data_IF_544175129100
#
_entry.id   IF_544175129100
#
_cell.length_a   1.000
_cell.length_b   1.000
_cell.length_c   1.000
_cell.angle_alpha   90.00
_cell.angle_beta   90.00
_cell.angle_gamma   90.00
#
_symmetry.space_group_name_H-M   'P 1'
#
loop_
_entity.id
_entity.type
_entity.pdbx_description
1 polymer ?
#
# COMPACT_ATOMS: atom_id res chain seq x y z
N UNK A 1 -22.87 2.12 12.27
CA UNK A 1 -23.79 1.52 11.51
C UNK A 1 -23.25 2.51 9.75
N UNK A 2 -23.18 3.96 10.00
CA UNK A 2 -22.65 4.27 8.65
C UNK A 2 -21.11 4.71 8.23
N UNK A 3 -20.12 4.17 9.46
CA UNK A 3 -19.13 4.60 9.71
C UNK A 3 -18.84 3.23 8.83
N UNK A 4 -18.61 2.35 9.64
CA UNK A 4 -18.70 0.94 9.04
C UNK A 4 -19.06 0.52 7.44
N UNK A 5 -20.18 1.01 7.25
CA UNK A 5 -20.63 0.96 5.58
C UNK A 5 -19.61 1.84 4.57
N UNK A 6 -18.93 2.83 5.39
CA UNK A 6 -17.60 4.18 4.42
C UNK A 6 -16.70 3.11 4.32
N UNK A 7 -15.87 2.86 5.54
CA UNK A 7 -14.89 1.77 5.49
C UNK A 7 -14.78 0.47 4.48
N UNK A 8 -15.80 0.00 4.05
CA UNK A 8 -16.28 -1.24 3.51
C UNK A 8 -16.05 -0.79 2.22
N UNK A 9 -16.60 0.73 1.65
CA UNK A 9 -16.83 0.41 0.19
C UNK A 9 -15.67 1.63 -0.21
N UNK A 10 -15.11 2.67 0.75
CA UNK A 10 -13.68 3.91 0.25
C UNK A 10 -12.50 3.15 1.07
N UNK A 11 -11.38 3.74 0.59
CA UNK A 11 -9.97 3.26 0.94
C UNK A 11 -9.68 4.63 1.72
N UNK A 12 -9.15 4.32 3.45
CA UNK A 12 -8.51 5.19 4.02
C UNK A 12 -7.21 5.10 4.03
N UNK A 13 -6.11 6.51 4.20
CA UNK A 13 -4.97 5.87 4.66
C UNK A 13 -4.93 6.25 6.24
N UNK A 14 -5.94 6.40 7.22
CA UNK A 14 -5.44 6.64 8.59
C UNK A 14 -6.99 6.75 9.19
N UNK A 15 -7.85 6.36 10.27
CA UNK A 15 -8.73 6.48 10.67
C UNK A 15 -8.36 7.16 12.38
N UNK A 16 -9.63 7.89 12.46
CA UNK A 16 -9.21 8.71 13.87
C UNK A 16 -10.47 7.99 14.55
N UNK A 17 -10.53 7.60 15.91
CA UNK A 17 -11.45 6.89 16.39
C UNK A 17 -11.60 7.02 17.82
N UNK A 18 -13.20 8.04 17.74
CA UNK A 18 -13.57 7.89 19.18
C UNK A 18 -13.65 6.49 20.17
N UNK A 19 -13.23 6.41 21.03
CA UNK A 19 -13.92 5.65 21.84
C UNK A 19 -15.35 5.50 22.31
N UNK A 20 -15.47 6.64 22.97
CA UNK A 20 -16.61 7.13 23.51
C UNK A 20 -18.11 7.61 21.96
N UNK A 21 -18.30 6.73 21.28
CA UNK A 21 -18.83 6.85 20.33
C UNK A 21 -20.96 6.28 21.11
N UNK A 22 -21.83 7.12 21.11
CA UNK A 22 -23.04 7.27 21.50
C UNK A 22 -23.23 5.94 20.70
N UNK A 23 -23.63 4.28 21.43
CA UNK A 23 -24.24 3.30 21.15
C UNK A 23 -23.10 2.05 20.70
N UNK A 24 -22.10 2.43 20.55
CA UNK A 24 -20.92 1.42 19.90
C UNK A 24 -20.09 2.06 20.54
N UNK A 25 -19.35 0.64 21.37
CA UNK A 25 -17.74 1.05 22.18
C UNK A 25 -16.60 1.05 21.01
N UNK A 26 -15.69 2.33 20.83
CA UNK A 26 -14.35 2.52 19.68
C UNK A 26 -13.48 1.19 20.19
N UNK A 27 -13.54 0.76 20.94
CA UNK A 27 -12.73 -0.70 20.98
C UNK A 27 -13.55 -1.96 20.10
N UNK A 28 -15.21 -2.14 19.97
CA UNK A 28 -15.33 -3.02 19.23
C UNK A 28 -15.11 -2.28 17.84
N UNK A 29 -15.26 -1.27 17.40
CA UNK A 29 -15.11 -0.85 15.96
C UNK A 29 -13.57 -1.41 15.92
N UNK A 30 -12.69 -0.89 16.87
CA UNK A 30 -11.19 -1.32 16.70
C UNK A 30 -10.62 -2.94 16.21
N UNK A 31 -11.37 -3.88 16.95
CA UNK A 31 -11.35 -5.23 16.46
C UNK A 31 -12.29 -5.87 14.93
N UNK A 32 -13.54 -5.04 14.65
CA UNK A 32 -13.50 -5.12 13.28
C UNK A 32 -13.24 -4.86 11.98
N UNK A 33 -12.30 -3.30 12.33
CA UNK A 33 -11.84 -2.94 11.12
C UNK A 33 -9.87 -3.17 11.50
N UNK A 34 -9.65 -4.11 12.15
CA UNK A 34 -8.28 -4.58 12.34
C UNK A 34 -7.80 -5.41 10.98
N UNK A 35 -8.72 -6.08 10.72
CA UNK A 35 -8.39 -7.03 9.41
C UNK A 35 -7.75 -6.11 7.84
N UNK A 36 -8.52 -5.17 8.39
CA UNK A 36 -8.63 -4.42 6.98
C UNK A 36 -7.10 -3.46 6.94
N UNK A 37 -5.87 -3.67 8.37
CA UNK A 37 -4.86 -2.95 7.94
C UNK A 37 -4.66 -1.44 8.42
N UNK A 38 -5.83 -0.36 7.99
CA UNK A 38 -6.02 0.59 8.52
C UNK A 38 -5.56 1.01 9.50
N UNK A 39 -4.55 2.22 9.44
CA UNK A 39 -3.75 2.54 10.66
C UNK A 39 -4.93 3.39 12.06
N UNK A 40 -5.27 3.22 12.65
CA UNK A 40 -6.17 3.71 13.61
C UNK A 40 -4.98 4.76 15.01
N UNK A 41 -5.81 6.02 14.98
CA UNK A 41 -5.30 6.72 16.02
C UNK A 41 -6.98 7.08 16.86
N UNK A 42 -6.55 6.68 18.37
CA UNK A 42 -7.86 7.03 19.27
C UNK A 42 -8.17 8.51 19.60
N UNK A 43 -8.76 9.57 19.51
CA UNK A 43 -9.28 10.25 19.85
C UNK A 43 -10.26 9.88 21.17
N UNK A 44 -9.74 10.47 22.52
CA UNK A 44 -11.18 10.11 23.48
C UNK A 44 -11.22 10.91 24.57
N UNK A 45 -11.85 11.19 25.45
CA UNK A 45 -11.56 12.02 26.56
C UNK A 45 -11.72 10.68 27.73
N UNK A 46 -11.66 9.34 27.59
CA UNK A 46 -10.64 8.23 28.47
C UNK A 46 -9.36 8.71 28.77
N UNK A 47 -8.46 8.88 29.65
CA UNK A 47 -6.88 9.38 29.87
C UNK A 47 -6.51 8.40 30.55
N UNK A 48 -7.42 6.98 31.40
CA UNK A 48 -6.87 5.93 31.82
C UNK A 48 -5.42 5.55 31.42
N UNK A 49 -4.99 5.22 32.11
CA UNK A 49 -3.49 4.21 31.26
C UNK A 49 -3.84 2.80 31.04
N UNK A 50 -5.40 2.10 31.69
CA UNK A 50 -5.59 1.10 31.38
C UNK A 50 -6.29 1.00 29.85
N UNK A 51 -7.30 1.63 29.32
CA UNK A 51 -7.45 2.10 28.31
C UNK A 51 -6.86 2.24 27.60
N UNK A 52 -5.87 3.56 27.54
CA UNK A 52 -4.53 3.43 26.39
C UNK A 52 -3.53 1.80 26.08
N UNK A 53 -3.38 1.16 26.91
CA UNK A 53 -2.42 0.52 26.78
C UNK A 53 -3.47 -0.77 26.67
N UNK A 54 -4.75 -0.97 26.80
CA UNK A 54 -5.98 -1.53 25.68
C UNK A 54 -6.00 -1.42 24.32
N UNK A 55 -5.80 0.39 23.70
CA UNK A 55 -6.26 0.25 22.65
C UNK A 55 -5.34 -0.14 21.84
N UNK A 56 -3.75 0.52 22.35
CA UNK A 56 -2.88 -0.16 21.69
C UNK A 56 -2.41 -1.33 21.89
N UNK A 57 -2.98 -2.52 22.76
CA UNK A 57 -2.55 -3.96 22.45
C UNK A 57 -3.50 -4.46 21.17
N UNK A 58 -4.87 -3.21 20.99
CA UNK A 58 -5.94 -3.83 19.90
C UNK A 58 -5.38 -3.89 18.81
N UNK A 59 -4.04 -3.06 18.54
CA UNK A 59 -3.14 -2.66 16.81
C UNK A 59 -3.93 -0.91 17.00
N UNK A 60 -3.99 -0.48 17.79
CA UNK A 60 -3.89 0.97 17.32
C UNK A 60 -2.65 1.44 17.31
N UNK A 61 -2.45 3.03 16.15
CA UNK A 61 -0.92 3.05 16.01
C UNK A 61 -0.34 4.10 16.84
N UNK A 62 -1.65 4.89 17.52
CA UNK A 62 -1.06 6.28 18.56
C UNK A 62 -2.53 6.34 19.59
N UNK A 63 -2.69 6.84 20.37
CA UNK A 63 -3.69 7.34 21.43
C UNK A 63 -3.44 8.90 22.34
N UNK A 64 -4.57 9.64 21.65
CA UNK A 64 -4.62 10.99 22.13
C UNK A 64 -5.78 11.18 22.78
N UNK A 65 -5.81 12.33 24.01
CA UNK A 65 -6.71 12.76 24.99
C UNK A 65 -7.36 14.00 24.78
N UNK A 66 -8.48 14.05 24.88
CA UNK A 66 -9.16 15.61 24.99
C UNK A 66 -9.05 15.78 26.42
N UNK A 67 -8.97 16.99 26.29
CA UNK A 67 -8.48 18.09 25.08
C UNK A 67 -7.23 18.05 24.43
N UNK A 68 -6.72 18.12 23.33
CA UNK A 68 -5.60 18.11 22.82
C UNK A 68 -5.34 19.52 21.60
N UNK A 69 -4.43 19.90 21.83
CA UNK A 69 -4.25 21.07 20.52
C UNK A 69 -4.40 20.64 19.06
N UNK A 70 -4.72 20.80 17.90
CA UNK A 70 -4.67 20.66 16.66
C UNK A 70 -3.47 20.57 16.19
N UNK A 71 -2.46 20.89 16.65
CA UNK A 71 -1.05 21.12 16.15
C UNK A 71 0.06 19.55 16.92
N UNK A 72 -0.60 19.11 17.52
CA UNK A 72 -0.39 17.39 18.16
C UNK A 72 -1.37 17.00 17.10
N UNK A 73 -2.07 16.89 17.31
CA UNK A 73 -2.78 16.14 16.21
C UNK A 73 -1.96 15.30 15.45
N UNK A 74 -2.25 16.97 14.38
CA UNK A 74 -1.34 16.89 13.10
C UNK A 74 0.10 16.15 13.09
N UNK A 75 0.81 16.75 13.94
CA UNK A 75 2.45 15.95 14.60
C UNK A 75 1.97 14.31 14.27
N UNK A 76 1.21 13.55 15.09
CA UNK A 76 1.00 12.72 15.33
C UNK A 76 0.39 11.98 13.79
N UNK A 77 -0.46 12.06 13.47
CA UNK A 77 -1.13 11.65 12.33
C UNK A 77 -0.27 11.44 10.94
N UNK A 78 0.86 12.57 10.89
CA UNK A 78 2.31 12.28 9.99
C UNK A 78 3.17 11.21 10.31
N UNK A 79 3.37 11.31 11.77
CA UNK A 79 4.21 10.34 12.52
C UNK A 79 3.70 8.65 11.92
N UNK A 80 2.14 8.48 12.01
CA UNK A 80 1.75 7.69 12.02
C UNK A 80 1.85 7.12 10.32
N UNK A 81 1.36 7.77 9.36
CA UNK A 81 1.08 8.21 7.78
C UNK A 81 2.56 7.71 7.58
N UNK A 82 3.86 8.41 8.05
CA UNK A 82 5.16 8.13 7.03
C UNK A 82 5.29 6.96 7.95
N UNK A 83 4.83 6.46 8.94
CA UNK A 83 5.31 5.01 9.49
C UNK A 83 4.85 3.67 8.62
N UNK A 84 3.43 3.96 8.03
CA UNK A 84 2.64 3.00 7.51
C UNK A 84 3.04 3.19 5.71
N UNK A 85 3.25 4.40 5.38
CA UNK A 85 4.12 4.47 4.05
C UNK A 85 5.35 4.06 4.03
N UNK A 86 6.02 3.90 5.42
CA UNK A 86 7.36 3.31 5.49
C UNK A 86 6.97 1.76 5.09
N UNK A 87 6.23 0.93 6.00
CA UNK A 87 5.76 -0.22 6.19
C UNK A 87 5.24 -0.78 4.37
N UNK A 88 4.16 0.11 4.09
CA UNK A 88 4.03 0.26 2.28
C UNK A 88 4.69 0.82 1.16
N UNK A 89 6.19 0.82 1.89
CA UNK A 89 7.01 1.67 0.78
C UNK A 89 7.86 0.55 0.33
N UNK A 90 7.46 -0.44 0.81
CA UNK A 90 8.76 -1.73 0.60
C UNK A 90 7.31 -2.79 0.01
N UNK A 91 7.55 -2.84 -1.36
CA UNK A 91 6.83 -3.82 -2.49
C UNK A 91 7.54 -5.10 -2.50
N UNK A 92 7.37 -6.15 -2.35
CA UNK A 92 8.46 -7.50 -2.92
C UNK A 92 7.41 -8.82 -3.20
N UNK A 93 8.12 -9.11 -4.19
CA UNK A 93 7.75 -10.51 -5.29
C UNK A 93 8.77 -11.38 -5.16
N UNK A 94 8.21 -12.58 -4.71
CA UNK A 94 9.66 -13.88 -4.65
C UNK A 94 11.00 -12.85 -3.99
N UNK A 95 12.39 -12.88 -4.90
CA UNK A 95 13.47 -12.47 -3.74
C UNK A 95 13.42 -10.85 -4.10
N UNK A 96 12.65 -10.60 -5.18
CA UNK A 96 12.96 -9.13 -5.12
C UNK A 96 12.28 -8.19 -4.35
N UNK A 97 12.93 -7.05 -3.80
CA UNK A 97 12.31 -6.60 -3.00
C UNK A 97 12.25 -4.47 -3.26
N UNK A 98 11.29 -3.99 -3.62
CA UNK A 98 11.60 -2.55 -3.93
C UNK A 98 11.38 -1.69 -2.86
N UNK A 99 11.91 -0.86 -2.32
CA UNK A 99 12.04 0.53 -1.75
C UNK A 99 11.40 1.11 -2.53
N UNK A 100 9.82 1.90 -2.05
CA UNK A 100 8.90 2.90 -3.24
C UNK A 100 9.57 4.38 -2.10
N UNK A 101 10.24 4.46 -1.34
CA UNK A 101 10.89 5.64 -0.53
C UNK A 101 12.45 5.92 -1.29
N UNK A 102 13.32 5.11 -1.16
CA UNK A 102 14.45 5.22 -1.97
C UNK A 102 14.65 5.21 -3.28
N UNK A 103 13.72 4.56 -3.73
CA UNK A 103 13.41 3.92 -5.23
C UNK A 103 14.53 3.12 -5.53
N UNK A 104 14.48 1.94 -4.60
CA UNK A 104 16.12 1.00 -4.85
C UNK A 104 15.13 -0.07 -5.17
N UNK A 105 15.72 -0.68 -5.84
CA UNK A 105 15.37 -2.34 -5.94
C UNK A 105 16.35 -3.48 -5.90
N UNK A 106 16.14 -4.58 -5.17
CA UNK A 106 17.00 -5.60 -4.46
C UNK A 106 16.72 -6.65 -5.30
N UNK A 107 17.58 -7.61 -5.95
CA UNK A 107 17.08 -9.38 -6.33
C UNK A 107 17.93 -10.01 -5.14
N UNK A 108 17.64 -11.17 -4.45
CA UNK A 108 17.81 -11.81 -3.33
C UNK A 108 19.50 -10.83 -2.56
N UNK A 109 18.71 -9.30 -2.45
CA UNK A 109 19.82 -8.61 -1.48
C UNK A 109 20.46 -7.65 -1.93
N UNK A 110 20.96 -8.14 -3.48
CA UNK A 110 21.57 -7.26 -4.31
C UNK A 110 21.00 -6.50 -5.07
N UNK A 111 21.15 -5.34 -4.96
CA UNK A 111 20.94 -3.87 -5.91
C UNK A 111 20.78 -4.33 -7.39
N UNK A 112 19.86 -3.84 -7.73
CA UNK A 112 19.33 -3.98 -9.22
C UNK A 112 19.05 -2.76 -10.24
N UNK A 113 19.82 -2.31 -10.97
CA UNK A 113 19.70 -0.44 -11.53
C UNK A 113 18.85 -1.14 -13.11
N UNK A 114 17.66 -0.25 -12.82
CA UNK A 114 16.76 -0.20 -13.67
C UNK A 114 16.27 1.44 -14.04
N UNK A 115 15.99 1.70 -15.19
CA UNK A 115 15.32 2.71 -15.79
C UNK A 115 13.99 3.24 -15.05
N UNK A 116 13.75 4.31 -15.63
CA UNK A 116 12.55 4.75 -15.33
C UNK A 116 11.42 3.93 -15.39
N UNK A 117 11.45 3.81 -16.85
CA UNK A 117 10.27 2.76 -17.45
C UNK A 117 10.08 1.28 -16.46
N UNK A 118 11.30 0.71 -16.61
CA UNK A 118 11.55 -0.78 -15.90
C UNK A 118 11.12 -0.66 -14.45
N UNK A 119 11.55 0.32 -14.08
CA UNK A 119 10.79 0.85 -12.44
C UNK A 119 9.08 0.45 -12.45
N UNK A 120 9.11 1.82 -13.22
CA UNK A 120 7.67 1.69 -12.84
C UNK A 120 6.77 0.57 -13.89
N UNK A 121 7.11 0.08 -14.55
CA UNK A 121 6.54 -1.55 -14.87
C UNK A 121 6.53 -2.69 -13.48
N UNK A 122 7.65 -2.43 -13.03
CA UNK A 122 8.34 -3.59 -11.61
C UNK A 122 7.12 -3.14 -10.91
N UNK A 123 7.54 -1.92 -10.47
CA UNK A 123 5.85 -1.42 -9.13
C UNK A 123 4.36 -2.24 -9.63
N UNK A 124 4.09 -1.42 -10.77
CA UNK A 124 3.13 -1.92 -11.22
C UNK A 124 2.37 -3.51 -11.25
N UNK A 125 3.60 -4.47 -11.50
CA UNK A 125 3.58 -5.66 -11.84
C UNK A 125 3.52 -6.00 -10.30
N UNK A 126 4.48 -5.68 -8.97
CA UNK A 126 4.32 -6.26 -8.26
C UNK A 126 3.04 -5.67 -7.15
N UNK A 127 2.46 -4.41 -7.38
CA UNK A 127 1.50 -4.49 -6.81
C UNK A 127 0.05 -5.20 -7.44
N UNK A 128 0.09 -5.56 -8.43
CA UNK A 128 -1.17 -6.49 -9.26
C UNK A 128 -0.44 -7.86 -9.49
N UNK A 129 0.24 -8.61 -8.55
CA UNK A 129 0.53 -10.21 -8.60
C UNK A 129 -0.81 -11.08 -8.68
N UNK A 130 -0.67 -11.97 -9.83
CA UNK A 130 -1.45 -12.73 -10.37
C UNK A 130 -2.92 -12.05 -10.96
N UNK A 131 -2.65 -10.67 -11.41
CA UNK A 131 -3.75 -10.02 -12.28
C UNK A 131 -2.89 -10.11 -13.47
N UNK A 132 -4.08 -10.50 -14.78
CA UNK A 132 -3.53 -9.54 -15.93
C UNK A 132 -3.79 -8.12 -16.03
N UNK A 133 -2.95 -7.45 -16.75
CA UNK A 133 -2.72 -6.15 -16.97
C UNK A 133 -3.06 -5.70 -18.46
N UNK A 134 -3.89 -5.21 -19.18
CA UNK A 134 -4.19 -4.55 -20.50
C UNK A 134 -2.87 -4.36 -21.08
N UNK A 135 -2.03 -4.25 -21.94
CA UNK A 135 -1.33 -3.09 -23.08
C UNK A 135 -1.16 -1.90 -22.71
N UNK A 136 -2.33 -1.06 -22.86
CA UNK A 136 -2.74 -0.34 -22.97
C UNK A 136 -2.90 0.45 -21.97
N UNK A 137 -3.59 0.08 -20.60
CA UNK A 137 -3.05 0.14 -19.39
C UNK A 137 -1.36 0.26 -18.46
N UNK A 138 -0.80 -0.31 -19.12
CA UNK A 138 0.87 -0.36 -18.30
C UNK A 138 1.81 0.60 -19.19
N UNK A 139 1.19 1.00 -20.54
CA UNK A 139 1.13 1.74 -21.50
C UNK A 139 1.57 3.41 -20.76
N UNK A 140 0.34 3.71 -20.70
CA UNK A 140 -0.41 4.78 -20.14
C UNK A 140 -0.13 4.92 -19.03
N UNK A 141 -0.06 4.75 -17.55
CA UNK A 141 0.36 4.68 -16.20
C UNK A 141 1.53 5.02 -16.35
N UNK A 142 2.47 3.99 -17.39
CA UNK A 142 3.81 4.42 -17.15
C UNK A 142 4.85 5.31 -18.07
N UNK A 143 4.05 5.34 -19.49
CA UNK A 143 4.56 7.03 -20.63
C UNK A 143 4.36 8.02 -20.20
N UNK A 144 2.88 7.77 -19.34
CA UNK A 144 2.08 9.19 -18.83
C UNK A 144 1.01 9.64 -20.89
N UNK A 145 1.34 8.49 -21.80
CA UNK A 145 0.98 8.84 -23.00
C UNK A 145 -0.24 8.01 -23.81
N UNK A 146 -1.32 8.85 -24.33
CA UNK A 146 -2.38 7.65 -24.84
C UNK A 146 -1.38 6.56 -25.55
N UNK A 147 -2.09 5.31 -25.60
CA UNK A 147 -1.68 4.18 -26.26
C UNK A 147 -1.71 3.94 -27.66
N UNK A 148 -0.91 4.44 -28.67
CA UNK A 148 -1.09 4.47 -29.97
C UNK A 148 -1.25 2.90 -30.72
N UNK A 149 -1.35 2.03 -30.18
CA UNK A 149 -1.79 0.68 -30.83
C UNK A 149 0.12 -0.09 -31.20
N UNK A 150 1.04 0.53 -30.78
CA UNK A 150 1.97 0.24 -30.58
C UNK A 150 2.95 -0.22 -29.98
N UNK A 151 2.64 -1.90 -29.44
CA UNK A 151 3.48 -2.14 -28.16
C UNK A 151 4.88 -2.66 -28.29
N UNK A 152 5.87 -2.08 -29.00
CA UNK A 152 6.91 -2.78 -29.12
C UNK A 152 7.90 -1.96 -28.48
N UNK A 153 7.43 -0.59 -27.86
CA UNK A 153 8.49 0.04 -26.51
C UNK A 153 8.18 -1.21 -25.52
N UNK A 154 6.87 -1.58 -25.53
CA UNK A 154 6.36 -2.13 -24.06
C UNK A 154 7.37 -3.20 -24.21
N UNK A 155 7.39 -3.88 -24.90
CA UNK A 155 7.57 -5.10 -25.43
C UNK A 155 8.87 -5.08 -24.89
N UNK A 156 9.96 -4.26 -25.49
CA UNK A 156 11.34 -4.41 -25.03
C UNK A 156 11.42 -3.73 -23.89
N UNK A 157 10.60 -3.09 -23.13
CA UNK A 157 10.72 -3.14 -21.43
C UNK A 157 10.86 -3.82 -20.69
N UNK A 158 9.50 -4.87 -20.84
CA UNK A 158 9.06 -6.10 -20.64
C UNK A 158 10.23 -6.97 -20.26
N UNK A 159 10.65 -7.25 -21.63
CA UNK A 159 11.39 -8.10 -21.64
C UNK A 159 13.38 -7.76 -20.99
N UNK A 160 13.37 -6.61 -20.95
CA UNK A 160 14.87 -6.16 -20.54
C UNK A 160 14.49 -6.52 -18.69
N UNK A 161 13.19 -6.21 -18.01
CA UNK A 161 12.54 -6.32 -16.67
C UNK A 161 12.84 -7.93 -16.66
N UNK A 162 11.98 -8.54 -17.49
CA UNK A 162 12.41 -10.17 -16.98
C UNK A 162 13.73 -10.93 -16.79
N UNK A 163 14.77 -9.84 -18.08
CA UNK A 163 15.86 -10.89 -17.59
C UNK A 163 16.90 -9.80 -16.37
N UNK A 164 16.88 -8.67 -16.53
CA UNK A 164 17.10 -8.39 -15.32
C UNK A 164 16.95 -8.87 -13.72
N UNK A 165 14.87 -9.11 -13.72
CA UNK A 165 14.49 -9.94 -12.43
C UNK A 165 14.58 -11.55 -12.45
N UNK A 166 14.58 -11.94 -13.78
CA UNK A 166 15.67 -13.82 -13.75
C UNK A 166 13.16 -14.06 -13.55
N UNK A 167 13.08 -13.46 -14.56
CA UNK A 167 11.52 -13.64 -14.24
C UNK A 167 11.00 -13.97 -15.29
N UNK A 168 11.83 -14.91 -16.18
CA UNK A 168 11.55 -15.18 -17.69
C UNK A 168 10.08 -16.32 -17.60
N UNK A 169 10.50 -16.59 -16.59
CA UNK A 169 9.14 -17.86 -16.35
C UNK A 169 7.46 -17.08 -15.67
N UNK A 170 8.23 -16.28 -14.46
CA UNK A 170 6.90 -15.83 -14.00
C UNK A 170 6.57 -14.49 -14.48
N UNK A 171 6.84 -13.56 -15.00
CA UNK A 171 6.38 -12.44 -16.34
C UNK A 171 5.77 -13.15 -17.52
N UNK A 172 4.72 -13.47 -17.69
CA UNK A 172 3.76 -14.61 -18.53
C UNK A 172 3.25 -13.15 -19.82
N UNK A 173 3.34 -13.58 -20.79
CA UNK A 173 2.29 -12.98 -21.78
C UNK A 173 0.55 -13.59 -21.38
N UNK A 174 -0.43 -13.01 -21.55
CA UNK A 174 -1.34 -13.23 -21.90
C UNK A 174 -2.22 -12.97 -23.13
N UNK A 175 -2.23 -13.71 -23.50
CA UNK A 175 -2.98 -13.53 -25.41
C UNK A 175 -4.05 -12.58 -25.73
N UNK A 176 -4.19 -11.75 -26.28
CA UNK A 176 -4.89 -10.78 -26.47
C UNK A 176 -4.98 -9.37 -25.40
N UNK A 177 -4.40 -9.75 -24.11
CA UNK A 177 -4.70 -9.30 -23.09
C UNK A 177 -3.08 -8.18 -22.80
N UNK A 178 -2.03 -8.57 -22.71
CA UNK A 178 -0.79 -7.99 -22.24
C UNK A 178 -0.02 -8.95 -21.18
N UNK A 179 -0.04 -8.65 -20.24
CA UNK A 179 1.51 -9.31 -19.11
C UNK A 179 0.61 -9.50 -17.89
N UNK A 180 1.11 -10.86 -17.26
CA UNK A 180 0.44 -11.33 -15.77
C UNK A 180 2.31 -11.62 -15.04
N UNK A 181 2.47 -10.68 -13.94
CA UNK A 181 3.53 -11.30 -12.78
C UNK A 181 2.94 -12.74 -11.85
N UNK A 182 3.13 -13.71 -11.97
CA UNK A 182 3.02 -14.96 -11.24
C UNK A 182 3.52 -15.17 -10.35
N UNK A 183 3.45 -15.11 -9.10
CA UNK A 183 4.31 -15.20 -7.70
C UNK A 183 3.56 -15.81 -7.23
N UNK A 184 3.83 -17.23 -6.32
CA UNK A 184 3.17 -18.27 -5.21
C UNK A 184 2.67 -17.31 -3.91
#
# INVERSE_FOLDING_TARGET
MKAIELIEKETFDLILLDIMLPGVDGFDIMEYIRPLKIPVIFITAKGDVKDRVKGLRLGAEDYLVKPFDVVELLARVEVVLRRFHKRGAQLSAGDVVVDMEARMVTKAGVPVVLTNKEYGLLVLFIQNKNIALFKESLYEKVWGEEYDGDSRTLELHVQRLRKKMGWENQLVAVYKVGYRLEIA
#
